data_IF_223750369332
#
_entry.id   IF_223750369332
#
_cell.length_a   1.000
_cell.length_b   1.000
_cell.length_c   1.000
_cell.angle_alpha   90.00
_cell.angle_beta   90.00
_cell.angle_gamma   90.00
#
_symmetry.space_group_name_H-M   'P 1'
#
loop_
_entity.id
_entity.type
_entity.pdbx_description
1 polymer ?
#
# COMPACT_ATOMS: atom_id res chain seq x y z
N UNK A 1 33.91 5.30 -14.90
CA UNK A 1 32.26 4.73 -14.91
C UNK A 1 31.54 5.57 -16.26
N UNK A 2 31.50 4.84 -17.71
CA UNK A 2 31.33 6.17 -19.14
C UNK A 2 29.87 6.38 -18.69
N UNK A 3 29.08 7.04 -19.27
CA UNK A 3 27.82 7.83 -19.08
C UNK A 3 26.80 6.63 -19.39
N UNK A 4 27.11 5.73 -20.21
CA UNK A 4 26.12 4.26 -20.33
C UNK A 4 25.91 3.66 -19.43
N UNK A 5 26.47 3.83 -18.55
CA UNK A 5 26.67 2.70 -17.05
C UNK A 5 25.65 3.67 -15.79
N UNK A 6 25.92 5.08 -15.58
CA UNK A 6 25.49 5.78 -15.04
C UNK A 6 23.49 5.75 -15.74
N UNK A 7 23.59 5.62 -16.79
CA UNK A 7 22.17 5.74 -17.36
C UNK A 7 21.47 4.43 -17.09
N UNK A 8 22.19 3.29 -16.96
CA UNK A 8 22.06 1.68 -16.83
C UNK A 8 21.46 1.58 -15.19
N UNK A 9 22.27 2.54 -14.45
CA UNK A 9 22.62 2.31 -13.12
C UNK A 9 20.81 3.09 -12.64
N UNK A 10 20.69 4.41 -13.20
CA UNK A 10 19.56 4.99 -12.70
C UNK A 10 18.49 4.21 -13.31
N UNK A 11 18.76 4.06 -14.14
CA UNK A 11 16.77 2.88 -14.48
C UNK A 11 16.93 1.76 -13.49
N UNK A 12 17.95 1.54 -13.10
CA UNK A 12 17.73 0.02 -12.43
C UNK A 12 17.28 0.20 -10.82
N UNK A 13 18.11 1.31 -11.03
CA UNK A 13 17.57 2.16 -9.14
C UNK A 13 15.86 2.83 -8.75
N UNK A 14 15.63 3.08 -10.40
CA UNK A 14 14.59 3.49 -10.15
C UNK A 14 13.52 2.50 -10.18
N UNK A 15 13.58 1.32 -10.60
CA UNK A 15 13.19 0.38 -11.06
C UNK A 15 12.96 -0.28 -10.03
N UNK A 16 13.95 -0.57 -8.91
CA UNK A 16 13.74 -1.14 -7.75
C UNK A 16 12.97 -0.69 -6.16
N UNK A 17 13.54 0.69 -6.23
CA UNK A 17 12.33 1.89 -5.67
C UNK A 17 11.29 1.53 -5.45
N UNK A 18 10.61 1.38 -6.97
CA UNK A 18 9.48 1.17 -7.18
C UNK A 18 9.09 -0.69 -6.78
N UNK A 19 10.05 -1.13 -7.49
CA UNK A 19 8.93 -2.63 -6.88
C UNK A 19 9.34 -2.68 -5.29
N UNK A 20 10.21 -2.17 -4.45
CA UNK A 20 10.21 -2.68 -3.49
C UNK A 20 8.88 -2.16 -2.88
N UNK A 21 8.18 -1.05 -2.78
CA UNK A 21 7.04 0.40 -2.49
C UNK A 21 5.92 -0.85 -2.97
N UNK A 22 5.88 -0.90 -3.99
CA UNK A 22 4.49 -1.69 -4.55
C UNK A 22 4.49 -3.02 -3.85
N UNK A 23 5.78 -3.86 -4.18
CA UNK A 23 5.66 -5.62 -3.24
C UNK A 23 4.95 -4.99 -1.18
N UNK A 24 5.61 -4.18 -0.85
CA UNK A 24 5.08 -3.75 0.49
C UNK A 24 3.46 -3.65 0.62
N UNK A 25 3.44 -2.77 -0.44
CA UNK A 25 1.87 -2.83 -0.23
C UNK A 25 0.87 -3.81 -0.54
N UNK A 26 1.00 -4.75 -1.76
CA UNK A 26 0.55 -5.52 -1.85
C UNK A 26 0.54 -6.36 -0.68
N UNK A 27 1.76 -7.00 -0.33
CA UNK A 27 1.49 -7.65 1.07
C UNK A 27 0.95 -7.68 1.78
N UNK A 28 0.67 -6.16 2.29
CA UNK A 28 -0.27 -5.89 3.20
C UNK A 28 -1.49 -6.14 2.86
N UNK A 29 -1.94 -5.66 1.37
CA UNK A 29 -3.52 -5.80 1.26
C UNK A 29 -3.35 -7.55 0.98
N UNK A 30 -2.91 -8.26 0.36
CA UNK A 30 -2.84 -9.80 0.57
C UNK A 30 -3.35 -10.25 1.91
N UNK A 31 -2.48 -9.83 3.22
CA UNK A 31 -2.37 -9.83 4.76
C UNK A 31 -3.39 -9.83 4.95
N UNK A 32 -4.18 -8.39 4.60
CA UNK A 32 -6.11 -8.29 4.76
C UNK A 32 -6.64 -9.03 4.39
N UNK A 33 -6.73 -8.57 3.01
CA UNK A 33 -7.82 -10.06 2.00
C UNK A 33 -7.57 -11.38 3.00
N UNK A 34 -6.69 -11.84 2.90
CA UNK A 34 -6.78 -13.11 3.97
C UNK A 34 -7.70 -13.49 5.45
N UNK A 35 -7.31 -12.01 6.12
CA UNK A 35 -7.79 -11.89 7.49
C UNK A 35 -9.40 -11.79 7.36
N UNK A 36 -9.77 -11.31 6.18
CA UNK A 36 -11.30 -10.99 6.27
C UNK A 36 -12.04 -12.09 5.52
N UNK A 37 -11.21 -12.71 4.50
CA UNK A 37 -12.45 -13.77 3.62
C UNK A 37 -11.43 -15.20 3.72
N UNK A 38 -10.53 -15.36 4.77
CA UNK A 38 -9.94 -16.69 4.57
C UNK A 38 -8.91 -16.68 3.62
N UNK A 39 -7.71 -18.07 3.61
CA UNK A 39 -6.42 -17.84 2.76
C UNK A 39 -6.98 -18.51 1.56
N UNK A 40 -8.32 -19.04 1.39
CA UNK A 40 -8.54 -19.43 -0.35
C UNK A 40 -8.65 -18.64 -1.32
N UNK A 41 -8.11 -18.91 -2.39
CA UNK A 41 -8.15 -18.13 -3.39
C UNK A 41 -9.53 -18.18 -4.31
N UNK A 42 -10.27 -19.08 -4.37
CA UNK A 42 -11.49 -19.47 -5.02
C UNK A 42 -12.27 -19.31 -4.11
N UNK A 43 -12.65 -18.96 -2.66
CA UNK A 43 -13.19 -18.26 -1.75
C UNK A 43 -12.95 -16.56 -1.85
N UNK A 44 -12.34 -16.38 -2.19
CA UNK A 44 -11.88 -14.83 -1.97
C UNK A 44 -11.66 -14.10 -3.23
N UNK A 45 -12.75 -13.48 -3.94
CA UNK A 45 -11.94 -12.66 -4.96
C UNK A 45 -11.50 -11.51 -4.78
N UNK A 46 -11.17 -11.11 -3.48
CA UNK A 46 -10.52 -9.70 -3.47
C UNK A 46 -8.76 -10.52 -3.17
N UNK A 47 -8.48 -11.42 -2.74
CA UNK A 47 -7.46 -12.33 -3.00
C UNK A 47 -6.88 -12.39 -4.32
N UNK A 48 -7.65 -13.28 -5.23
CA UNK A 48 -7.46 -13.52 -6.27
C UNK A 48 -7.45 -12.11 -7.26
N UNK A 49 -7.93 -11.37 -6.92
CA UNK A 49 -7.58 -9.68 -7.60
C UNK A 49 -6.28 -9.50 -7.42
N UNK A 50 -5.77 -9.92 -6.03
CA UNK A 50 -4.34 -8.66 -5.68
C UNK A 50 -3.46 -10.14 -6.04
N UNK A 51 -3.60 -11.45 -6.09
CA UNK A 51 -2.77 -12.34 -6.47
C UNK A 51 -2.51 -12.12 -7.95
N UNK A 52 -3.65 -11.60 -8.89
CA UNK A 52 -3.38 -11.45 -10.48
C UNK A 52 -2.60 -10.07 -10.69
N UNK A 53 -2.96 -8.79 -9.81
CA UNK A 53 -2.10 -7.75 -9.56
C UNK A 53 -0.18 -8.18 -9.17
N UNK A 54 -0.47 -8.85 -8.00
CA UNK A 54 0.78 -9.28 -8.02
C UNK A 54 1.94 -9.92 -9.53
N UNK A 55 1.11 -10.75 -9.67
CA UNK A 55 1.69 -11.55 -10.61
C UNK A 55 2.03 -10.37 -12.21
N UNK A 56 1.24 -9.57 -12.48
CA UNK A 56 1.57 -8.09 -13.24
C UNK A 56 2.61 -7.57 -12.74
N UNK A 57 2.89 -7.39 -11.71
CA UNK A 57 3.96 -6.47 -10.92
C UNK A 57 5.37 -7.76 -10.73
N UNK A 58 5.32 -8.85 -11.56
CA UNK A 58 6.30 -9.37 -11.26
C UNK A 58 6.81 -9.73 -10.03
N UNK A 59 5.55 -9.31 -9.27
CA UNK A 59 6.40 -10.41 -7.56
C UNK A 59 5.98 -11.78 -7.65
N UNK A 60 7.52 -12.23 -6.89
CA UNK A 60 7.96 -13.58 -6.37
C UNK A 60 6.57 -14.42 -6.39
N UNK A 61 6.57 -15.84 -6.95
CA UNK A 61 5.48 -16.54 -6.10
C UNK A 61 5.74 -16.76 -4.69
N UNK A 62 6.71 -17.29 -4.44
CA UNK A 62 7.20 -17.31 -2.58
C UNK A 62 6.72 -16.15 -1.84
N UNK A 63 7.08 -14.65 -2.23
CA UNK A 63 6.56 -13.41 -1.58
C UNK A 63 5.20 -13.93 -1.49
N UNK A 64 4.28 -14.14 -2.53
CA UNK A 64 2.82 -14.41 -2.62
C UNK A 64 2.58 -15.38 -1.28
N UNK A 65 3.20 -16.51 -1.52
CA UNK A 65 2.64 -17.42 -0.74
C UNK A 65 3.03 -17.29 0.70
N UNK A 66 4.51 -16.47 1.15
CA UNK A 66 4.78 -15.95 2.52
C UNK A 66 3.79 -14.71 3.06
N UNK A 67 3.18 -14.18 2.25
CA UNK A 67 2.22 -13.34 2.39
C UNK A 67 1.29 -13.61 3.15
N UNK A 68 0.08 -14.93 2.35
CA UNK A 68 -0.64 -15.18 3.00
C UNK A 68 -0.33 -16.27 3.74
N UNK A 69 0.83 -16.50 3.97
CA UNK A 69 0.84 -18.05 5.17
C UNK A 69 1.27 -17.08 6.57
N UNK A 70 1.41 -15.85 6.53
CA UNK A 70 1.90 -15.02 7.38
C UNK A 70 0.69 -13.88 7.77
N UNK A 71 -0.06 -13.88 6.78
CA UNK A 71 -1.57 -13.87 7.17
C UNK A 71 -2.34 -14.61 8.21
N UNK A 72 -2.24 -16.34 7.58
CA UNK A 72 -2.90 -17.21 8.67
C UNK A 72 -2.19 -17.54 9.67
N UNK A 73 -0.96 -17.32 9.76
CA UNK A 73 -0.25 -18.02 11.17
C UNK A 73 0.26 -16.74 12.13
N UNK A 74 0.06 -15.43 11.91
CA UNK A 74 0.88 -14.53 12.66
C UNK A 74 -0.50 -13.65 13.19
N UNK A 75 -0.71 -13.67 14.55
CA UNK A 75 -1.24 -13.16 15.46
C UNK A 75 -0.22 -11.14 15.08
N UNK A 76 -0.07 -10.82 13.91
CA UNK A 76 0.40 -9.59 13.38
C UNK A 76 -0.89 -8.79 14.19
N UNK A 77 -0.66 -8.11 14.47
CA UNK A 77 -1.68 -6.66 14.79
C UNK A 77 -2.74 -6.13 13.79
N UNK A 78 -4.02 -5.66 14.41
CA UNK A 78 -4.61 -5.84 13.60
C UNK A 78 -4.69 -4.77 12.42
N UNK A 79 -4.22 -4.71 11.35
CA UNK A 79 -4.23 -3.90 9.94
C UNK A 79 -5.80 -3.32 9.17
N UNK A 80 -6.13 -2.46 9.96
CA UNK A 80 -7.05 -1.46 10.12
C UNK A 80 -7.39 -0.37 8.42
N UNK A 81 -8.24 -1.13 7.71
CA UNK A 81 -8.12 -0.26 6.72
C UNK A 81 -9.10 0.91 7.25
N UNK A 82 -8.04 2.48 6.93
CA UNK A 82 -8.48 3.80 6.99
C UNK A 82 -8.19 4.39 6.18
N UNK A 83 -9.88 5.06 5.83
CA UNK A 83 -9.54 6.61 4.53
C UNK A 83 -9.80 7.90 5.50
N UNK A 84 -9.06 8.11 4.82
CA UNK A 84 -8.83 9.99 5.24
C UNK A 84 -9.32 10.70 3.94
N UNK A 85 -9.62 11.88 4.28
CA UNK A 85 -10.07 12.96 3.36
C UNK A 85 -9.59 14.58 3.86
N UNK A 86 -9.02 15.10 2.72
CA UNK A 86 -8.75 16.22 2.88
C UNK A 86 -8.21 16.88 1.75
N UNK A 87 -7.99 18.60 2.23
CA UNK A 87 -8.17 19.28 0.51
C UNK A 87 -6.35 19.78 0.65
N UNK A 88 -5.82 19.72 -0.88
CA UNK A 88 -4.77 20.38 -1.09
C UNK A 88 -4.65 21.89 -1.22
N UNK A 89 -3.46 22.53 -1.68
CA UNK A 89 -3.34 23.56 -2.68
C UNK A 89 -4.58 23.79 -3.57
N UNK A 90 -5.30 24.92 -3.42
CA UNK A 90 -6.23 25.00 -4.33
C UNK A 90 -7.44 24.19 -4.04
N UNK A 91 -7.60 23.78 -3.30
CA UNK A 91 -9.42 23.81 -2.77
C UNK A 91 -9.24 22.05 -3.33
N UNK A 92 -7.83 21.51 -4.17
CA UNK A 92 -8.32 20.34 -4.63
C UNK A 92 -8.48 19.03 -3.37
N UNK A 93 -9.50 18.20 -3.52
CA UNK A 93 -10.05 16.87 -2.94
C UNK A 93 -9.15 16.06 -2.89
N UNK A 94 -8.93 15.57 -1.87
CA UNK A 94 -7.68 14.18 -1.61
C UNK A 94 -8.71 13.42 -1.28
N UNK A 95 -8.83 11.95 -1.75
CA UNK A 95 -9.46 10.37 -1.04
C UNK A 95 -8.18 9.82 -0.53
N UNK A 96 -7.90 9.41 0.58
CA UNK A 96 -6.15 8.67 0.99
C UNK A 96 -6.97 6.86 1.69
N UNK A 97 -6.77 6.10 0.62
CA UNK A 97 -6.77 5.06 1.33
C UNK A 97 -6.08 4.31 1.89
N UNK A 98 -5.83 3.86 3.12
CA UNK A 98 -5.11 3.38 3.79
C UNK A 98 -4.93 2.12 4.96
N UNK A 99 -4.07 1.56 4.96
CA UNK A 99 -3.86 0.04 5.60
C UNK A 99 -2.75 -0.04 6.93
N UNK A 100 -3.50 0.23 7.89
CA UNK A 100 -2.14 0.49 9.19
C UNK A 100 -2.48 -0.34 10.12
N UNK A 101 -1.39 -0.61 11.04
CA UNK A 101 -1.56 -1.17 12.45
C UNK A 101 -1.48 -0.56 13.66
N UNK A 102 -1.21 1.17 12.77
CA UNK A 102 -1.22 2.42 14.25
C UNK A 102 -2.00 3.32 13.42
N UNK A 103 -2.99 4.00 13.76
CA UNK A 103 -3.45 4.78 13.55
C UNK A 103 -3.36 6.16 13.79
N UNK A 104 -2.81 6.49 14.79
CA UNK A 104 -2.08 7.49 15.44
C UNK A 104 -1.26 7.68 14.97
N UNK A 105 -0.08 7.39 13.99
CA UNK A 105 0.88 6.63 13.72
C UNK A 105 0.92 7.79 12.27
N UNK A 106 -0.42 7.17 11.83
CA UNK A 106 -0.51 7.46 10.29
C UNK A 106 -1.43 8.79 9.55
N UNK A 107 -2.25 9.01 11.09
CA UNK A 107 -3.12 10.25 10.66
C UNK A 107 -2.01 10.84 10.94
N UNK A 108 -0.89 10.99 11.84
CA UNK A 108 0.09 12.25 11.99
C UNK A 108 0.91 12.32 11.20
N UNK A 109 1.24 11.13 9.96
CA UNK A 109 1.85 11.15 9.04
C UNK A 109 1.29 11.83 7.84
N UNK A 110 0.03 11.64 7.72
CA UNK A 110 -1.36 12.37 6.25
C UNK A 110 -1.27 13.65 6.86
N UNK A 111 -1.58 13.79 8.33
CA UNK A 111 -1.49 15.72 8.36
C UNK A 111 -0.32 16.30 8.06
N UNK A 112 1.28 15.91 8.57
CA UNK A 112 2.57 16.52 8.31
C UNK A 112 2.45 16.90 6.63
N UNK A 113 2.16 15.70 6.16
CA UNK A 113 2.08 15.59 5.00
C UNK A 113 1.31 17.34 4.07
N UNK A 114 0.31 17.08 4.19
CA UNK A 114 -0.87 18.02 4.13
C UNK A 114 -0.37 19.80 4.12
N UNK A 115 0.20 19.43 5.58
CA UNK A 115 0.32 20.83 6.05
C UNK A 115 1.60 21.39 5.67
N UNK A 116 2.39 20.56 5.00
CA UNK A 116 3.38 21.03 4.57
C UNK A 116 3.32 21.80 3.17
N UNK A 117 2.33 20.95 2.73
CA UNK A 117 2.17 21.24 1.27
C UNK A 117 1.21 22.59 0.99
N UNK A 118 0.42 22.94 1.91
CA UNK A 118 -0.67 24.46 1.89
C UNK A 118 -1.88 24.14 1.79
N UNK A 119 -2.31 22.20 2.38
CA UNK A 119 -3.88 22.00 2.25
C UNK A 119 -3.52 21.52 3.71
N UNK A 120 -5.10 20.97 4.34
CA UNK A 120 -5.66 20.60 5.24
C UNK A 120 -6.30 19.18 5.54
N UNK A 121 -5.96 18.37 6.44
CA UNK A 121 -7.03 17.22 6.25
C UNK A 121 -7.68 17.49 7.14
N UNK A 122 -9.55 17.12 6.42
CA UNK A 122 -10.64 17.13 6.50
C UNK A 122 -11.03 16.41 7.79
N UNK A 123 -12.50 16.25 8.62
CA UNK A 123 -12.90 15.42 9.16
C UNK A 123 -13.68 13.86 7.96
N UNK A 124 -13.98 12.83 8.59
CA UNK A 124 -14.58 12.12 7.38
C UNK A 124 -15.91 12.19 7.08
N UNK A 125 -16.37 12.48 5.56
CA UNK A 125 -17.35 13.01 5.13
C UNK A 125 -16.88 14.05 4.62
N UNK A 126 -16.57 15.23 4.31
CA UNK A 126 -15.77 16.20 4.02
C UNK A 126 -15.61 16.37 2.30
N UNK A 127 -15.36 14.67 1.88
CA UNK A 127 -15.13 14.77 0.41
C UNK A 127 -16.19 13.56 -0.30
N UNK A 128 -16.07 12.79 0.11
CA UNK A 128 -17.48 11.62 0.40
C UNK A 128 -18.85 11.87 0.21
#
# INVERSE_FOLDING_TARGET
MGRAFEFRKERKMKRWGHMAKTFTKLGKEITIAVKQGGAEVTGNPRLRALIAEAKSEQMPKENIERAIKKATEAKTGDFKEIVYEGFGPFGIAYLVETATDNTTRTVANVRSYFTKLGGSLGTSGSVS
#
